data_IF_951555526464
#
_entry.id   IF_951555526464
#
_cell.length_a   1.000
_cell.length_b   1.000
_cell.length_c   1.000
_cell.angle_alpha   90.00
_cell.angle_beta   90.00
_cell.angle_gamma   90.00
#
_symmetry.space_group_name_H-M   'P 1'
#
loop_
_entity.id
_entity.type
_entity.pdbx_description
1 polymer ?
#
# COMPACT_ATOMS: atom_id res chain seq x y z
N UNK A 1 -15.99 3.44 0.66
CA UNK A 1 -15.93 4.70 -0.87
C UNK A 1 -15.88 4.19 -1.74
N UNK A 2 -16.79 4.70 -2.81
CA UNK A 2 -16.83 3.91 -4.21
C UNK A 2 -15.29 4.08 -4.86
N UNK A 3 -14.89 2.77 -5.22
CA UNK A 3 -13.63 3.30 -6.45
C UNK A 3 -13.92 3.48 -7.75
N UNK A 4 -15.31 2.99 -8.07
CA UNK A 4 -15.55 3.90 -9.81
C UNK A 4 -16.52 4.91 -9.35
N UNK A 5 -16.11 6.17 -9.74
CA UNK A 5 -16.78 7.38 -9.44
C UNK A 5 -18.46 7.56 -10.42
N UNK A 6 -18.23 6.38 -11.21
CA UNK A 6 -20.04 6.47 -12.32
C UNK A 6 -20.84 5.88 -10.91
N UNK A 7 -20.10 4.61 -10.12
CA UNK A 7 -21.47 4.29 -9.57
C UNK A 7 -21.61 5.65 -7.94
N UNK A 8 -21.16 6.24 -7.68
CA UNK A 8 -21.10 7.32 -6.85
C UNK A 8 -22.34 8.15 -7.38
N UNK A 9 -22.20 8.75 -8.45
CA UNK A 9 -23.25 9.30 -9.20
C UNK A 9 -24.52 8.80 -9.05
N UNK A 10 -24.48 7.18 -9.47
CA UNK A 10 -26.26 6.09 -9.46
C UNK A 10 -26.47 5.90 -8.29
N UNK A 11 -25.48 6.37 -7.19
CA UNK A 11 -26.31 6.00 -5.88
C UNK A 11 -26.26 7.70 -5.35
N UNK A 12 -26.05 8.42 -6.08
CA UNK A 12 -26.75 10.25 -5.35
C UNK A 12 -28.06 10.28 -5.73
N UNK A 13 -28.03 9.83 -7.07
CA UNK A 13 -29.61 9.47 -7.58
C UNK A 13 -30.82 8.93 -7.27
N UNK A 14 -29.87 7.87 -6.85
CA UNK A 14 -30.83 6.93 -5.92
C UNK A 14 -31.60 7.12 -4.46
N UNK A 15 -30.26 7.67 -4.12
CA UNK A 15 -30.40 8.50 -2.90
C UNK A 15 -31.23 9.66 -2.72
N UNK A 16 -31.21 10.57 -3.89
CA UNK A 16 -32.12 11.25 -4.16
C UNK A 16 -33.65 11.17 -4.11
N UNK A 17 -33.73 10.43 -4.66
CA UNK A 17 -35.28 9.47 -5.04
C UNK A 17 -35.80 9.38 -3.86
N UNK A 18 -34.99 8.09 -2.88
CA UNK A 18 -35.14 7.86 -1.91
C UNK A 18 -35.55 8.66 -1.00
N UNK A 19 -35.07 10.10 -0.70
CA UNK A 19 -35.28 10.90 -0.23
C UNK A 19 -36.77 12.05 -0.64
N UNK A 20 -36.78 12.08 -1.61
CA UNK A 20 -37.92 12.72 -2.36
C UNK A 20 -39.11 11.98 -2.09
N UNK A 21 -39.36 10.63 -2.35
CA UNK A 21 -40.41 9.75 -1.54
C UNK A 21 -40.81 9.83 -0.01
N UNK A 22 -39.43 9.67 0.67
CA UNK A 22 -40.28 9.82 2.36
C UNK A 22 -40.42 11.17 2.15
N UNK A 23 -39.88 12.40 1.42
CA UNK A 23 -40.36 13.57 1.89
C UNK A 23 -42.22 13.76 1.55
N UNK A 24 -42.20 13.14 0.28
CA UNK A 24 -43.53 13.26 -0.33
C UNK A 24 -44.50 12.75 0.43
N UNK A 25 -44.30 11.47 1.09
CA UNK A 25 -45.23 10.44 2.29
C UNK A 25 -45.34 11.05 3.75
N UNK A 26 -44.59 12.16 3.54
CA UNK A 26 -44.23 13.17 5.15
C UNK A 26 -43.59 11.49 6.28
N UNK A 27 -42.82 10.73 5.60
CA UNK A 27 -42.08 9.70 6.49
C UNK A 27 -40.87 10.52 7.21
N UNK A 28 -40.85 10.61 7.99
CA UNK A 28 -40.14 10.97 9.06
C UNK A 28 -39.97 10.08 10.01
N UNK A 29 -38.54 10.12 10.39
CA UNK A 29 -37.13 9.70 11.63
C UNK A 29 -36.98 10.41 12.36
N UNK A 30 -36.79 10.60 13.61
CA UNK A 30 -35.53 11.99 13.81
C UNK A 30 -34.31 11.31 14.09
N UNK A 31 -33.11 12.42 13.86
CA UNK A 31 -31.94 12.23 13.41
C UNK A 31 -31.48 13.22 14.59
N UNK A 32 -31.25 12.20 15.90
CA UNK A 32 -30.08 12.35 16.93
C UNK A 32 -28.67 11.79 16.94
N UNK A 33 -28.29 11.20 16.33
CA UNK A 33 -27.17 10.72 16.82
C UNK A 33 -26.58 9.94 14.93
N UNK A 34 -27.41 9.61 14.74
CA UNK A 34 -26.37 9.15 13.11
C UNK A 34 -27.29 8.69 12.02
N UNK A 35 -28.69 8.53 11.96
CA UNK A 35 -29.59 8.63 11.27
C UNK A 35 -29.54 6.52 11.12
N UNK A 36 -29.23 5.85 12.39
CA UNK A 36 -28.78 4.54 12.34
C UNK A 36 -29.46 3.90 12.94
N UNK A 37 -29.69 2.59 13.24
CA UNK A 37 -31.08 1.84 13.94
C UNK A 37 -31.36 2.58 15.16
N UNK A 38 -30.44 3.12 15.94
CA UNK A 38 -30.90 3.64 17.17
C UNK A 38 -31.87 4.84 17.27
N UNK A 39 -31.57 5.74 16.04
CA UNK A 39 -32.15 6.96 15.70
C UNK A 39 -33.70 6.39 15.08
N UNK A 40 -34.04 5.19 14.20
CA UNK A 40 -34.99 4.68 14.08
C UNK A 40 -35.72 4.12 15.24
N UNK A 41 -35.32 3.55 16.04
CA UNK A 41 -35.71 2.89 17.34
C UNK A 41 -36.25 3.96 18.67
N UNK A 42 -35.54 5.04 18.56
CA UNK A 42 -35.99 6.38 19.39
C UNK A 42 -37.13 7.30 18.92
N UNK A 43 -37.27 7.29 17.35
CA UNK A 43 -38.25 8.05 16.48
C UNK A 43 -39.64 7.22 16.59
N UNK A 44 -39.32 5.58 17.16
CA UNK A 44 -41.04 5.08 17.38
C UNK A 44 -41.59 5.57 18.83
N UNK A 45 -40.86 6.66 19.31
CA UNK A 45 -41.95 7.31 20.64
C UNK A 45 -41.51 9.16 20.85
N UNK A 46 -41.43 9.37 19.59
CA UNK A 46 -41.06 10.97 19.65
C UNK A 46 -42.48 11.48 18.89
N UNK A 47 -42.61 12.33 19.44
CA UNK A 47 -43.89 12.73 18.85
C UNK A 47 -43.83 13.50 17.31
N UNK A 48 -43.15 13.87 16.93
CA UNK A 48 -42.31 14.42 15.64
C UNK A 48 -42.35 13.63 14.20
N UNK A 49 -42.01 12.16 14.70
CA UNK A 49 -42.30 11.20 13.41
C UNK A 49 -43.39 11.16 13.43
N UNK A 50 -43.41 10.68 11.59
CA UNK A 50 -44.47 10.31 10.96
C UNK A 50 -44.35 9.43 10.62
N UNK A 51 -45.07 8.12 10.99
CA UNK A 51 -44.62 6.93 9.91
C UNK A 51 -43.67 6.22 9.82
N UNK A 52 -42.20 6.09 10.86
CA UNK A 52 -41.13 5.77 10.51
C UNK A 52 -40.94 4.19 10.01
N UNK A 53 -41.88 3.53 10.52
CA UNK A 53 -42.27 1.58 10.06
C UNK A 53 -41.89 1.70 8.10
N UNK A 54 -42.35 3.26 7.91
CA UNK A 54 -42.55 2.96 6.07
C UNK A 54 -41.19 3.22 5.86
N UNK A 55 -39.88 3.61 6.36
CA UNK A 55 -38.38 3.81 5.69
C UNK A 55 -38.16 2.35 5.92
N UNK A 56 -38.57 1.54 6.46
CA UNK A 56 -38.02 0.25 6.62
C UNK A 56 -38.69 -0.41 5.25
N UNK A 57 -39.89 -0.10 4.60
CA UNK A 57 -40.62 -0.67 3.34
C UNK A 57 -39.76 0.02 2.37
N UNK A 58 -39.45 0.82 2.70
CA UNK A 58 -38.65 2.03 1.43
C UNK A 58 -37.19 1.29 1.32
N UNK A 59 -36.62 1.26 2.75
CA UNK A 59 -35.53 0.46 2.38
C UNK A 59 -35.60 -0.79 1.98
N UNK A 60 -36.50 -1.56 1.40
CA UNK A 60 -36.06 -2.89 1.34
C UNK A 60 -36.55 -2.53 -0.31
N UNK A 61 -37.60 -2.01 -0.26
CA UNK A 61 -37.70 -1.13 -1.83
C UNK A 61 -36.45 -1.12 -2.81
N UNK A 62 -35.60 -0.04 -2.36
CA UNK A 62 -34.96 0.39 -2.74
C UNK A 62 -33.45 -0.57 -2.34
N UNK A 63 -33.37 -1.29 -1.66
CA UNK A 63 -32.92 -2.46 -1.63
C UNK A 63 -32.31 -3.28 -3.01
N UNK A 64 -33.99 -3.65 -3.53
CA UNK A 64 -34.03 -4.14 -4.83
C UNK A 64 -33.59 -3.14 -6.09
N UNK A 65 -34.05 -2.24 -6.01
CA UNK A 65 -34.06 -1.02 -6.68
C UNK A 65 -32.55 -1.09 -6.86
N UNK A 66 -31.68 -0.88 -5.70
CA UNK A 66 -30.38 -0.80 -6.30
C UNK A 66 -29.31 -1.88 -6.27
N UNK A 67 -30.28 -3.31 -6.14
CA UNK A 67 -29.25 -4.59 -6.52
C UNK A 67 -29.47 -4.19 -8.17
N UNK A 68 -30.78 -4.58 -8.28
CA UNK A 68 -30.80 -4.48 -10.06
C UNK A 68 -30.04 -3.55 -10.56
N UNK A 69 -30.40 -2.26 -10.02
CA UNK A 69 -29.65 -1.26 -10.87
C UNK A 69 -27.89 -0.97 -10.72
N UNK A 70 -27.27 -1.64 -9.67
CA UNK A 70 -25.96 -1.62 -9.76
C UNK A 70 -25.36 -3.07 -10.26
N UNK A 71 -25.59 -3.84 -10.41
CA UNK A 71 -25.50 -4.97 -10.98
C UNK A 71 -25.68 -4.81 -12.73
N UNK A 72 -26.83 -4.30 -12.91
CA UNK A 72 -26.87 -3.95 -14.59
C UNK A 72 -25.40 -2.87 -14.90
N UNK A 73 -25.55 -1.88 -14.29
CA UNK A 73 -24.33 -0.97 -14.59
C UNK A 73 -23.07 -1.09 -14.58
N UNK A 74 -22.61 -2.42 -13.77
CA UNK A 74 -21.33 -2.87 -13.18
C UNK A 74 -21.07 -3.98 -14.59
N UNK A 75 -22.15 -4.88 -14.45
CA UNK A 75 -22.09 -5.85 -15.87
C UNK A 75 -21.87 -5.12 -17.47
N UNK A 76 -22.30 -4.36 -17.43
CA UNK A 76 -23.18 -3.56 -18.95
C UNK A 76 -21.57 -2.73 -19.64
N UNK A 77 -21.14 -1.97 -18.00
CA UNK A 77 -20.08 -1.01 -18.02
C UNK A 77 -18.58 -1.38 -17.82
N UNK A 78 -18.49 -2.89 -17.73
CA UNK A 78 -17.51 -3.70 -16.82
C UNK A 78 -16.59 -2.81 -15.40
N UNK A 79 -17.50 -2.63 -14.72
CA UNK A 79 -16.81 -1.37 -14.29
C UNK A 79 -16.08 -2.15 -13.10
N UNK A 80 -14.91 -1.68 -12.31
CA UNK A 80 -14.13 -2.33 -11.48
C UNK A 80 -14.61 -1.97 -10.11
N UNK A 81 -15.01 -2.65 -9.18
CA UNK A 81 -15.75 -3.01 -7.97
C UNK A 81 -14.78 -3.87 -7.10
N UNK A 82 -14.53 -3.03 -5.78
CA UNK A 82 -13.44 -4.17 -5.03
C UNK A 82 -14.09 -5.83 -4.92
N UNK A 83 -12.95 -6.35 -5.24
CA UNK A 83 -13.63 -7.91 -6.03
C UNK A 83 -13.42 -7.65 -7.30
N UNK A 84 -13.75 -7.43 -8.19
CA UNK A 84 -14.08 -7.44 -9.18
C UNK A 84 -12.13 -6.56 -10.07
N UNK A 85 -11.50 -7.11 -10.01
CA UNK A 85 -9.99 -6.76 -10.89
C UNK A 85 -9.93 -7.50 -12.43
N UNK A 86 -9.63 -6.70 -13.04
CA UNK A 86 -9.10 -7.08 -14.59
C UNK A 86 -8.67 -8.54 -14.29
N UNK A 87 -9.47 -9.86 -14.81
CA UNK A 87 -9.45 -11.13 -15.57
C UNK A 87 -10.82 -11.32 -16.00
N UNK A 88 -10.60 -10.88 -17.10
CA UNK A 88 -11.99 -10.72 -17.85
C UNK A 88 -12.22 -11.87 -19.08
N UNK A 89 -12.90 -12.80 -18.03
CA UNK A 89 -13.83 -13.49 -19.21
C UNK A 89 -13.20 -14.88 -20.20
N UNK A 90 -12.85 -15.75 -19.82
CA UNK A 90 -13.38 -17.11 -20.72
C UNK A 90 -11.84 -18.13 -20.61
N UNK A 91 -11.62 -18.51 -19.23
CA UNK A 91 -11.27 -20.24 -19.21
C UNK A 91 -10.94 -20.27 -17.69
N UNK A 92 -11.43 -21.27 -17.44
CA UNK A 92 -11.39 -22.45 -16.45
C UNK A 92 -11.23 -21.53 -14.95
N UNK A 93 -11.91 -21.69 -13.94
CA UNK A 93 -11.98 -21.99 -12.69
C UNK A 93 -10.70 -21.83 -11.96
N UNK A 94 -9.41 -20.85 -11.42
CA UNK A 94 -8.30 -21.12 -11.36
C UNK A 94 -8.91 -20.68 -10.00
N UNK A 95 -8.70 -22.24 -9.37
CA UNK A 95 -8.74 -22.83 -8.18
C UNK A 95 -8.93 -21.99 -6.93
N UNK A 96 -10.10 -21.38 -6.49
CA UNK A 96 -10.57 -20.28 -5.09
C UNK A 96 -9.74 -21.20 -3.90
N UNK A 97 -8.51 -22.37 -3.97
CA UNK A 97 -7.85 -23.15 -2.92
C UNK A 97 -6.49 -21.90 -2.28
N UNK A 98 -5.99 -20.80 -3.56
CA UNK A 98 -5.07 -20.43 -3.45
C UNK A 98 -5.60 -19.02 -2.47
N UNK A 99 -6.52 -18.22 -2.10
CA UNK A 99 -6.40 -17.34 -1.51
C UNK A 99 -6.73 -17.63 0.07
N UNK A 100 -7.52 -18.70 0.49
CA UNK A 100 -7.67 -19.52 1.61
C UNK A 100 -6.40 -19.68 2.20
N UNK A 101 -6.10 -20.31 1.30
CA UNK A 101 -4.54 -21.45 1.77
C UNK A 101 -3.72 -19.75 1.78
N UNK A 102 -3.21 -19.42 1.23
CA UNK A 102 -2.95 -18.10 1.31
C UNK A 102 -2.82 -17.20 2.75
N UNK A 103 -4.17 -16.89 3.55
CA UNK A 103 -4.29 -16.99 4.86
C UNK A 103 -4.15 -17.72 6.12
N UNK A 104 -4.62 -18.93 5.64
CA UNK A 104 -4.16 -20.22 6.32
C UNK A 104 -2.51 -20.39 6.82
N UNK A 105 -1.40 -20.03 5.72
CA UNK A 105 0.00 -20.32 5.56
C UNK A 105 0.07 -19.04 6.33
N UNK A 106 -0.12 -17.71 6.29
CA UNK A 106 0.57 -16.70 7.04
C UNK A 106 -0.43 -16.62 8.30
N UNK A 107 -1.45 -17.42 8.70
CA UNK A 107 -1.46 -17.76 10.17
C UNK A 107 -0.75 -18.80 10.50
N UNK A 108 -0.66 -19.59 9.81
CA UNK A 108 0.59 -20.88 10.50
C UNK A 108 1.76 -20.15 10.85
N UNK A 109 2.60 -19.33 10.33
CA UNK A 109 3.72 -18.82 10.18
C UNK A 109 3.62 -17.73 11.79
N UNK A 110 2.67 -17.43 11.50
CA UNK A 110 2.14 -16.15 12.96
C UNK A 110 2.60 -16.97 13.87
N UNK A 111 1.33 -18.29 14.01
CA UNK A 111 1.43 -19.16 15.09
C UNK A 111 2.42 -19.93 15.67
N UNK A 112 3.26 -20.46 14.34
CA UNK A 112 4.71 -20.80 14.69
C UNK A 112 5.53 -19.60 15.82
N UNK A 113 5.60 -18.46 15.24
CA UNK A 113 6.20 -17.05 15.50
C UNK A 113 6.14 -16.74 16.62
N UNK A 114 4.71 -17.18 17.44
CA UNK A 114 4.35 -16.79 18.44
C UNK A 114 4.60 -18.03 19.43
N UNK A 115 4.64 -19.16 19.15
CA UNK A 115 5.05 -20.31 19.94
C UNK A 115 4.26 -21.18 19.83
N UNK A 116 4.38 -22.81 19.88
CA UNK A 116 3.13 -23.44 19.61
C UNK A 116 1.61 -23.64 20.42
N UNK A 117 2.31 -23.14 21.94
CA UNK A 117 1.74 -22.93 23.13
C UNK A 117 1.55 -21.98 24.01
N UNK A 118 1.60 -20.70 23.31
CA UNK A 118 1.88 -19.13 23.88
C UNK A 118 0.92 -18.78 23.59
N UNK A 119 -0.27 -18.76 22.61
CA UNK A 119 -1.17 -18.28 22.45
C UNK A 119 -2.66 -18.49 23.17
N UNK A 120 -2.98 -16.83 23.79
CA UNK A 120 -4.07 -17.84 24.69
C UNK A 120 -5.40 -16.76 23.80
N UNK A 121 -5.53 -15.76 23.45
CA UNK A 121 -6.33 -15.28 23.05
C UNK A 121 -6.37 -14.12 21.50
N UNK A 122 -7.15 -14.44 20.22
CA UNK A 122 -6.85 -14.03 19.32
C UNK A 122 -8.00 -13.07 18.96
N UNK A 123 -7.89 -11.41 19.13
CA UNK A 123 -8.55 -10.36 18.64
C UNK A 123 -8.48 -9.80 17.66
N UNK A 124 -8.96 -9.10 16.82
CA UNK A 124 -8.51 -8.09 15.61
C UNK A 124 -9.29 -6.54 15.81
N UNK A 125 -8.47 -5.98 14.80
CA UNK A 125 -9.32 -4.30 14.69
C UNK A 125 -9.25 -4.08 13.23
N UNK A 126 -9.16 -2.89 12.55
CA UNK A 126 -9.39 -2.85 10.78
C UNK A 126 -8.34 -3.32 10.17
N UNK A 127 -6.79 -3.16 11.09
CA UNK A 127 -5.35 -3.56 10.16
C UNK A 127 -4.64 -4.28 11.31
N UNK A 128 -4.80 -4.75 12.24
CA UNK A 128 -3.81 -5.28 13.28
C UNK A 128 -4.37 -6.49 13.89
N UNK A 129 -4.02 -7.61 14.29
CA UNK A 129 -4.25 -8.77 15.15
C UNK A 129 -3.78 -8.06 16.70
N UNK A 130 -4.37 -8.20 17.18
CA UNK A 130 -4.18 -8.47 18.60
C UNK A 130 -4.17 -9.30 19.53
N UNK A 131 -3.01 -9.86 19.70
CA UNK A 131 -2.87 -11.50 20.19
C UNK A 131 -2.40 -11.14 21.82
N UNK A 132 -3.33 -11.93 22.82
CA UNK A 132 -2.85 -12.04 24.27
C UNK A 132 -1.84 -13.38 24.29
N UNK A 133 -0.73 -13.75 24.61
CA UNK A 133 0.27 -14.36 25.03
C UNK A 133 0.38 -15.15 26.39
N UNK A 134 1.17 -16.26 26.51
CA UNK A 134 1.30 -16.05 27.88
C UNK A 134 3.00 -15.75 28.71
N UNK A 135 3.43 -15.65 27.67
CA UNK A 135 4.94 -15.17 27.41
C UNK A 135 5.47 -14.42 26.23
N UNK A 136 6.04 -12.59 26.29
CA UNK A 136 6.40 -12.07 25.37
C UNK A 136 7.72 -12.64 24.36
N UNK A 137 8.39 -13.20 25.29
CA UNK A 137 9.39 -13.46 25.47
C UNK A 137 10.23 -14.50 24.16
N UNK A 138 9.04 -15.22 24.87
CA UNK A 138 8.85 -16.82 23.42
C UNK A 138 8.71 -16.36 21.83
N UNK A 139 8.35 -15.08 22.18
CA UNK A 139 7.71 -14.64 20.49
C UNK A 139 8.92 -14.23 19.58
N UNK A 140 9.23 -15.04 18.40
CA UNK A 140 10.19 -14.75 17.95
C UNK A 140 9.42 -13.20 16.69
N UNK A 141 9.67 -12.46 16.95
CA UNK A 141 9.85 -11.01 16.34
C UNK A 141 9.74 -11.00 14.71
N UNK A 142 10.79 -11.68 14.56
CA UNK A 142 12.42 -11.15 13.21
C UNK A 142 11.28 -12.59 12.59
N UNK A 143 10.71 -14.11 13.42
CA UNK A 143 10.40 -15.14 12.21
C UNK A 143 8.95 -14.63 11.97
N UNK A 144 8.31 -13.42 12.76
CA UNK A 144 6.79 -13.07 12.44
C UNK A 144 6.83 -11.88 11.63
N UNK A 145 7.91 -11.13 11.13
CA UNK A 145 8.48 -9.91 10.39
C UNK A 145 8.45 -10.84 8.89
N UNK A 146 9.19 -12.28 9.19
CA UNK A 146 9.56 -12.60 7.90
C UNK A 146 8.43 -13.52 7.12
N UNK A 147 7.00 -13.50 7.80
CA UNK A 147 5.84 -13.77 7.08
C UNK A 147 5.57 -12.45 6.01
N UNK A 148 5.88 -11.28 5.81
CA UNK A 148 5.61 -10.17 5.19
C UNK A 148 4.23 -9.04 5.84
N UNK A 149 4.48 -9.57 7.48
CA UNK A 149 3.98 -8.24 7.91
C UNK A 149 4.07 -7.32 8.09
N UNK A 150 3.39 -5.77 7.89
CA UNK A 150 4.01 -4.33 8.10
C UNK A 150 4.57 -4.67 9.57
N UNK A 151 4.25 -4.95 10.19
CA UNK A 151 4.77 -4.55 11.96
C UNK A 151 4.66 -5.37 12.64
N UNK A 152 5.13 -5.90 13.80
CA UNK A 152 5.09 -6.56 15.12
C UNK A 152 5.13 -5.77 16.25
N UNK A 153 4.20 -5.70 16.94
CA UNK A 153 5.16 -4.55 18.15
C UNK A 153 4.32 -5.26 19.76
N UNK A 154 5.67 -5.45 20.46
CA UNK A 154 4.84 -6.26 22.11
C UNK A 154 4.84 -4.67 22.82
N UNK A 155 3.68 -5.06 23.27
CA UNK A 155 3.04 -3.78 24.32
C UNK A 155 3.46 -4.12 25.57
N UNK A 156 3.14 -5.20 26.03
CA UNK A 156 3.32 -5.86 27.39
C UNK A 156 3.92 -7.34 27.39
N UNK A 157 4.56 -7.91 28.64
CA UNK A 157 4.98 -9.13 29.06
C UNK A 157 3.70 -10.43 28.41
N UNK A 158 2.67 -10.03 27.83
CA UNK A 158 1.29 -10.63 27.31
C UNK A 158 0.52 -10.02 26.14
N UNK A 159 0.62 -9.06 25.76
CA UNK A 159 0.19 -8.64 24.66
C UNK A 159 1.22 -7.91 23.53
N UNK A 160 1.00 -8.53 22.49
CA UNK A 160 1.10 -8.36 20.90
C UNK A 160 0.36 -8.01 20.05
N UNK A 161 0.84 -7.12 19.33
CA UNK A 161 0.43 -7.27 18.31
C UNK A 161 1.11 -6.90 16.88
N UNK A 162 0.21 -7.52 15.81
CA UNK A 162 0.95 -7.66 14.41
C UNK A 162 -0.10 -7.02 13.50
N UNK A 163 0.63 -6.06 12.80
CA UNK A 163 0.20 -5.00 11.37
C UNK A 163 -0.17 -6.12 10.46
N UNK A 164 -1.28 -6.38 10.00
CA UNK A 164 -1.65 -7.27 8.88
C UNK A 164 -2.12 -6.69 7.48
N UNK A 165 -2.86 -5.38 7.61
CA UNK A 165 -3.74 -4.95 6.64
C UNK A 165 -5.08 -4.69 6.52
N UNK A 166 -5.83 -4.65 5.42
CA UNK A 166 -7.11 -4.67 5.61
C UNK A 166 -7.80 -6.38 5.36
N UNK A 167 -7.10 -7.33 5.63
CA UNK A 167 -7.04 -8.61 5.28
C UNK A 167 -7.05 -9.21 6.77
N UNK A 168 -6.81 -8.43 7.70
CA UNK A 168 -6.49 -8.99 9.12
C UNK A 168 -7.43 -10.18 9.59
N UNK A 169 -8.77 -9.78 9.31
CA UNK A 169 -10.14 -10.67 9.65
C UNK A 169 -9.59 -12.11 8.93
N UNK A 170 -9.08 -12.24 7.70
CA UNK A 170 -9.35 -13.79 7.55
C UNK A 170 -7.93 -14.30 8.16
N UNK A 171 -7.28 -13.75 8.21
CA UNK A 171 -5.81 -14.21 9.08
C UNK A 171 -6.26 -14.59 10.92
N UNK A 172 -6.93 -13.62 11.22
CA UNK A 172 -8.01 -14.17 12.49
C UNK A 172 -8.86 -15.55 13.38
N UNK A 173 -9.33 -15.32 12.04
CA UNK A 173 -10.30 -16.30 11.81
C UNK A 173 -9.45 -18.01 11.42
N UNK A 174 -8.51 -17.50 10.95
CA UNK A 174 -7.37 -19.23 10.68
C UNK A 174 -6.44 -19.53 11.75
N UNK A 175 -5.79 -18.24 12.23
CA UNK A 175 -5.60 -18.66 13.76
C UNK A 175 -6.37 -18.96 14.86
N UNK A 176 -7.80 -18.52 14.83
CA UNK A 176 -8.42 -19.00 15.77
C UNK A 176 -8.69 -20.43 15.62
N UNK A 177 -8.62 -21.19 14.09
CA UNK A 177 -9.19 -22.66 13.87
C UNK A 177 -7.98 -22.86 14.29
N UNK A 178 -6.15 -22.39 13.82
CA UNK A 178 -5.73 -23.43 14.40
C UNK A 178 -5.48 -23.76 15.54
N UNK A 179 -5.77 -22.97 16.49
CA UNK A 179 -5.94 -22.95 18.39
C UNK A 179 -6.84 -23.82 18.37
N UNK A 180 -7.68 -24.18 17.97
CA UNK A 180 -9.10 -25.31 17.68
C UNK A 180 -8.63 -26.80 17.82
N UNK A 181 -8.21 -26.79 16.37
CA UNK A 181 -7.59 -28.12 15.96
C UNK A 181 -6.21 -28.53 16.46
N UNK A 182 -5.43 -27.75 16.32
CA UNK A 182 -3.71 -27.84 16.72
C UNK A 182 -3.05 -28.10 15.44
N UNK A 183 -3.52 -28.08 14.34
CA UNK A 183 -3.24 -28.93 12.93
C UNK A 183 -2.80 -26.94 12.49
N UNK A 184 -1.36 -27.24 12.24
CA UNK A 184 -0.87 -26.35 11.50
C UNK A 184 -1.22 -26.88 10.09
N UNK A 185 -1.65 -26.03 9.04
CA UNK A 185 -1.64 -26.33 7.51
C UNK A 185 -0.12 -26.44 7.17
N UNK A 186 0.06 -27.77 6.78
CA UNK A 186 1.78 -28.07 6.28
C UNK A 186 1.82 -27.13 4.84
N UNK A 187 3.29 -26.86 4.51
CA UNK A 187 3.30 -26.02 3.15
C UNK A 187 2.63 -26.83 2.19
N UNK A 188 1.50 -25.51 1.18
CA UNK A 188 1.68 -26.08 0.15
C UNK A 188 2.42 -26.28 -0.97
N UNK A 189 3.02 -27.34 -1.12
CA UNK A 189 3.49 -28.06 -2.01
C UNK A 189 3.80 -27.33 -3.26
N UNK A 190 3.80 -26.06 -3.60
CA UNK A 190 4.18 -26.12 -5.36
C UNK A 190 4.79 -26.54 -5.69
N UNK A 191 4.67 -27.51 -6.44
CA UNK A 191 5.53 -28.70 -7.23
C UNK A 191 6.93 -27.91 -7.68
N UNK A 192 7.94 -28.53 -6.94
CA UNK A 192 9.37 -27.94 -7.54
C UNK A 192 9.30 -28.37 -9.29
N UNK A 193 9.53 -28.13 -9.84
CA UNK A 193 10.75 -28.49 -10.83
C UNK A 193 12.47 -27.42 -10.55
N UNK A 194 13.17 -28.60 -9.50
CA UNK A 194 14.68 -28.08 -9.40
C UNK A 194 14.44 -27.01 -8.90
N UNK A 195 14.51 -26.91 -7.48
CA UNK A 195 15.24 -26.35 -6.48
C UNK A 195 16.85 -26.86 -6.30
N UNK A 196 17.35 -26.83 -7.11
CA UNK A 196 19.34 -27.22 -7.01
C UNK A 196 19.32 -26.38 -5.89
N UNK A 197 20.06 -26.58 -4.94
CA UNK A 197 20.86 -25.91 -3.94
C UNK A 197 21.18 -24.49 -4.54
N UNK A 198 20.61 -23.83 -5.09
CA UNK A 198 21.73 -22.59 -5.42
C UNK A 198 21.78 -21.45 -4.38
N UNK A 199 22.39 -20.81 -4.04
CA UNK A 199 22.56 -19.72 -3.69
C UNK A 199 21.66 -18.71 -4.06
N UNK A 200 20.94 -18.33 -2.83
CA UNK A 200 20.10 -16.73 -3.43
C UNK A 200 20.91 -15.85 -4.09
N UNK A 201 21.06 -15.86 -5.50
CA UNK A 201 21.91 -14.89 -6.36
C UNK A 201 21.31 -13.97 -6.09
N UNK A 202 22.02 -13.23 -5.29
CA UNK A 202 22.33 -11.65 -4.68
C UNK A 202 21.95 -11.08 -6.24
N UNK A 203 20.76 -10.70 -6.84
CA UNK A 203 20.99 -9.54 -8.15
C UNK A 203 21.23 -8.14 -7.79
N UNK A 204 22.45 -8.30 -8.66
CA UNK A 204 23.15 -6.76 -8.40
C UNK A 204 23.22 -6.07 -10.03
N UNK A 205 22.14 -4.94 -9.36
CA UNK A 205 22.17 -4.12 -10.56
C UNK A 205 22.84 -2.70 -10.27
N UNK A 206 23.62 -2.54 -11.71
CA UNK A 206 24.87 -1.13 -11.82
C UNK A 206 23.13 0.25 -11.11
N UNK A 207 24.30 1.19 -10.63
CA UNK A 207 23.03 2.48 -10.39
C UNK A 207 24.33 3.16 -11.06
N UNK A 208 23.48 4.00 -11.62
CA UNK A 208 24.06 5.64 -12.31
C UNK A 208 23.57 6.73 -11.71
N UNK A 209 24.71 7.52 -12.18
CA UNK A 209 24.35 9.06 -11.53
C UNK A 209 22.92 9.79 -12.59
N UNK A 210 22.06 9.81 -11.53
CA UNK A 210 21.00 10.70 -11.87
C UNK A 210 21.48 12.50 -12.63
N UNK A 211 22.57 13.04 -11.88
CA UNK A 211 22.36 14.17 -13.05
C UNK A 211 24.04 14.14 -13.36
N UNK A 212 24.66 15.41 -13.42
CA UNK A 212 25.85 15.77 -13.30
C UNK A 212 26.50 16.85 -12.15
N UNK A 213 27.60 16.11 -11.16
CA UNK A 213 27.21 16.77 -10.27
C UNK A 213 28.06 16.08 -8.85
N UNK A 214 27.93 16.49 -7.54
CA UNK A 214 28.46 15.94 -7.21
C UNK A 214 27.60 14.70 -6.07
N UNK A 215 27.98 13.34 -6.18
CA UNK A 215 27.54 12.48 -5.42
C UNK A 215 28.36 12.57 -4.11
N UNK A 216 26.81 12.25 -2.91
CA UNK A 216 27.72 12.07 -1.43
C UNK A 216 26.52 10.84 -0.93
N UNK A 217 27.01 10.03 0.02
CA UNK A 217 26.30 9.31 0.64
C UNK A 217 25.06 9.99 1.17
N UNK A 218 23.77 9.45 1.79
CA UNK A 218 22.22 10.22 1.95
C UNK A 218 22.29 10.71 3.28
N UNK A 219 23.19 10.59 4.03
CA UNK A 219 23.94 10.78 5.59
C UNK A 219 24.51 12.27 5.52
N UNK A 220 25.03 12.36 4.57
CA UNK A 220 25.50 14.24 4.33
C UNK A 220 24.27 14.77 3.79
N UNK A 221 22.97 14.56 3.66
CA UNK A 221 22.10 15.85 3.16
C UNK A 221 21.31 16.69 4.27
N UNK A 222 21.20 17.76 4.21
CA UNK A 222 20.96 19.04 5.30
C UNK A 222 19.60 18.27 5.45
N UNK A 223 18.58 17.22 5.19
CA UNK A 223 17.64 16.90 5.59
C UNK A 223 17.27 15.90 6.99
N UNK A 224 17.01 15.75 7.70
CA UNK A 224 16.68 15.03 9.24
C UNK A 224 16.25 13.59 8.57
N UNK A 225 15.30 14.04 7.63
CA UNK A 225 14.38 12.17 7.27
C UNK A 225 15.40 11.47 6.01
N UNK A 226 16.22 11.81 5.57
CA UNK A 226 17.31 11.55 4.50
C UNK A 226 18.19 10.98 5.26
N UNK A 227 18.50 12.05 5.84
CA UNK A 227 20.06 11.80 6.76
C UNK A 227 19.99 11.02 7.29
N UNK A 228 18.75 10.24 8.40
CA UNK A 228 18.42 9.29 9.55
C UNK A 228 18.53 8.28 8.61
N UNK A 229 18.02 7.91 7.30
CA UNK A 229 17.67 6.68 6.50
C UNK A 229 16.40 6.41 6.98
N UNK A 230 15.48 7.23 7.88
CA UNK A 230 13.76 6.51 7.71
C UNK A 230 13.58 6.50 6.46
N UNK A 231 13.58 6.92 5.52
CA UNK A 231 12.89 6.20 4.54
C UNK A 231 13.60 5.37 3.42
N UNK A 232 14.84 4.78 3.98
CA UNK A 232 15.82 3.82 3.22
C UNK A 232 17.42 4.74 3.14
N UNK A 233 17.82 3.58 3.35
CA UNK A 233 19.34 3.61 2.53
C UNK A 233 19.84 4.55 0.74
N UNK A 234 20.64 5.16 0.72
CA UNK A 234 21.01 5.53 -0.75
C UNK A 234 22.15 6.38 -0.85
N UNK A 235 21.99 7.41 -1.91
CA UNK A 235 23.09 8.32 -2.09
C UNK A 235 21.95 9.80 -2.45
N UNK A 236 22.84 10.88 -2.92
CA UNK A 236 22.44 11.80 -2.95
C UNK A 236 23.02 12.72 -3.82
N UNK A 237 22.76 13.19 -5.24
CA UNK A 237 23.73 13.96 -6.03
C UNK A 237 23.57 15.60 -5.52
N UNK A 238 24.38 16.29 -5.39
CA UNK A 238 24.07 17.82 -5.89
C UNK A 238 24.42 18.32 -7.67
N UNK A 239 23.27 18.40 -7.77
CA UNK A 239 23.75 18.91 -9.50
C UNK A 239 24.12 20.02 -10.28
N UNK A 240 24.78 19.87 -11.11
CA UNK A 240 25.43 20.92 -11.89
C UNK A 240 24.33 21.68 -13.04
N UNK A 241 24.20 20.51 -13.66
CA UNK A 241 23.08 20.68 -14.98
C UNK A 241 21.60 20.61 -13.96
N UNK A 242 20.50 20.63 -15.16
CA UNK A 242 19.05 20.62 -15.21
C UNK A 242 18.62 19.16 -15.30
N UNK A 243 19.34 18.62 -16.43
CA UNK A 243 18.97 17.21 -16.60
C UNK A 243 19.17 16.22 -15.59
N UNK A 244 17.98 15.22 -14.97
CA UNK A 244 17.45 14.32 -14.40
C UNK A 244 17.50 13.15 -15.06
N UNK A 245 18.19 11.72 -14.91
CA UNK A 245 18.03 10.57 -15.33
C UNK A 245 17.97 9.42 -14.28
N UNK A 246 17.54 8.31 -15.17
CA UNK A 246 17.12 7.34 -14.21
C UNK A 246 18.42 6.66 -13.53
N UNK A 247 17.82 5.99 -12.34
CA UNK A 247 18.85 5.79 -11.34
C UNK A 247 19.30 4.38 -11.31
N UNK A 248 18.35 3.51 -12.18
CA UNK A 248 18.86 1.91 -12.54
C UNK A 248 17.40 1.93 -13.58
N UNK A 249 17.74 0.31 -14.01
CA UNK A 249 16.54 0.10 -14.89
C UNK A 249 15.39 -0.53 -13.88
N UNK A 250 14.25 -0.29 -14.20
CA UNK A 250 12.85 -0.28 -13.94
C UNK A 250 11.84 0.50 -13.97
N UNK A 251 10.63 -0.02 -13.67
CA UNK A 251 9.32 0.73 -13.88
C UNK A 251 9.01 1.76 -12.96
N UNK A 252 8.56 2.94 -13.59
CA UNK A 252 8.09 3.76 -12.66
C UNK A 252 6.44 3.49 -12.23
N UNK A 253 6.64 3.11 -10.66
CA UNK A 253 5.06 2.80 -9.84
C UNK A 253 4.53 4.06 -10.05
N UNK A 254 4.49 5.12 -9.57
CA UNK A 254 4.07 6.41 -8.98
C UNK A 254 4.96 7.87 -9.25
N UNK A 255 3.90 8.79 -10.17
CA UNK A 255 4.76 10.38 -9.53
C UNK A 255 3.79 10.90 -8.97
N UNK A 256 4.69 11.74 -8.13
CA UNK A 256 3.83 12.48 -7.19
C UNK A 256 3.12 13.92 -7.66
N UNK A 257 2.05 14.03 -7.24
CA UNK A 257 1.15 14.92 -8.49
C UNK A 257 1.75 16.74 -8.81
N UNK A 258 2.79 17.05 -7.39
CA UNK A 258 3.53 18.20 -7.83
C UNK A 258 4.89 17.84 -8.61
N UNK A 259 5.08 16.30 -9.02
CA UNK A 259 5.94 16.30 -9.58
C UNK A 259 7.49 15.87 -9.34
N UNK A 260 7.59 16.45 -8.02
CA UNK A 260 9.45 16.64 -7.41
C UNK A 260 9.50 15.28 -6.61
N UNK A 261 8.63 14.05 -7.34
CA UNK A 261 9.33 12.57 -6.63
C UNK A 261 8.41 11.61 -7.82
N UNK A 262 9.45 10.34 -7.20
CA UNK A 262 9.06 9.42 -8.33
C UNK A 262 9.31 7.96 -7.46
N UNK A 263 8.22 7.12 -7.74
CA UNK A 263 8.24 5.61 -6.98
C UNK A 263 9.14 5.12 -8.02
N UNK A 264 10.30 4.01 -8.37
CA UNK A 264 10.52 3.26 -9.53
C UNK A 264 11.06 1.64 -8.51
N UNK A 265 10.09 0.82 -9.37
CA UNK A 265 10.44 -0.44 -8.79
C UNK A 265 11.95 -1.70 -9.90
N UNK A 266 12.29 -2.11 -9.34
CA UNK A 266 13.04 -2.98 -10.54
C UNK A 266 12.55 -4.25 -10.73
N UNK A 267 13.11 -4.92 -11.83
CA UNK A 267 12.75 -6.37 -11.74
C UNK A 267 13.20 -7.12 -10.59
N UNK A 268 13.78 -6.96 -9.81
CA UNK A 268 14.35 -7.90 -8.51
C UNK A 268 13.15 -7.25 -7.14
N UNK A 269 12.10 -6.44 -7.49
CA UNK A 269 11.51 -5.76 -6.78
C UNK A 269 12.00 -4.85 -5.64
N UNK A 270 12.96 -4.63 -5.94
CA UNK A 270 13.32 -3.39 -5.30
C UNK A 270 12.81 -1.98 -5.73
N UNK A 271 12.13 -1.12 -4.50
CA UNK A 271 11.93 0.03 -4.46
C UNK A 271 12.71 0.88 -4.05
N UNK A 272 12.59 2.21 -5.45
CA UNK A 272 13.32 3.31 -5.37
C UNK A 272 12.40 4.71 -5.40
N UNK A 273 13.02 5.22 -4.32
CA UNK A 273 12.61 6.88 -4.19
C UNK A 273 13.33 7.77 -5.00
N UNK A 274 12.76 8.09 -6.27
CA UNK A 274 14.05 9.32 -6.80
C UNK A 274 12.88 10.67 -6.48
N UNK A 275 13.93 11.79 -5.50
CA UNK A 275 12.88 13.01 -5.09
C UNK A 275 13.72 13.65 -5.34
N UNK A 276 13.47 15.04 -6.11
CA UNK A 276 14.12 16.02 -6.87
C UNK A 276 14.37 17.36 -5.88
N UNK A 277 15.55 17.54 -5.24
CA UNK A 277 15.61 18.77 -4.58
C UNK A 277 14.93 18.58 -2.83
N UNK A 278 14.91 19.72 -2.41
CA UNK A 278 14.63 19.67 -0.77
C UNK A 278 13.48 20.56 -0.37
N UNK A 279 12.00 20.02 0.13
CA UNK A 279 11.01 20.85 0.15
C UNK A 279 10.38 21.39 -0.89
N UNK A 280 10.74 20.65 -2.10
CA UNK A 280 10.63 21.22 -3.22
C UNK A 280 8.75 20.53 -3.85
N UNK A 281 8.29 19.95 -2.85
CA UNK A 281 6.97 19.94 -2.99
C UNK A 281 5.95 21.03 -3.18
N UNK A 282 6.45 22.15 -2.35
CA UNK A 282 6.01 23.28 -1.89
C UNK A 282 5.68 24.22 -3.47
N UNK A 283 6.84 24.01 -4.37
CA UNK A 283 6.87 24.76 -5.65
C UNK A 283 5.74 24.22 -6.84
N UNK A 284 4.61 23.25 -6.23
CA UNK A 284 3.60 22.65 -7.12
C UNK A 284 3.83 22.24 -8.16
N UNK A 285 5.08 22.03 -8.60
CA UNK A 285 5.66 21.42 -9.82
C UNK A 285 6.02 22.60 -11.01
N UNK A 286 5.94 23.48 -10.78
CA UNK A 286 6.51 24.57 -11.61
C UNK A 286 8.42 24.62 -12.20
N UNK A 287 8.99 23.81 -11.21
CA UNK A 287 10.56 23.82 -11.89
C UNK A 287 10.85 22.31 -12.51
N UNK A 288 9.51 21.77 -12.43
CA UNK A 288 9.80 20.13 -13.46
C UNK A 288 9.44 19.58 -14.42
N UNK A 289 9.69 19.63 -15.23
CA UNK A 289 9.35 19.43 -16.48
C UNK A 289 9.63 17.78 -16.79
N UNK A 290 8.79 17.19 -16.60
CA UNK A 290 8.60 15.22 -16.44
C UNK A 290 8.98 14.92 -18.40
N UNK A 291 9.93 14.00 -18.62
CA UNK A 291 10.32 13.62 -20.10
C UNK A 291 9.49 11.68 -19.67
N UNK A 292 8.35 11.88 -18.66
CA UNK A 292 7.92 10.43 -18.79
C UNK A 292 6.93 10.45 -17.97
N UNK A 293 6.08 9.20 -17.89
CA UNK A 293 5.03 8.79 -17.64
C UNK A 293 5.16 7.67 -16.67
N UNK A 294 3.81 7.46 -15.88
CA UNK A 294 3.36 6.18 -14.87
C UNK A 294 3.58 5.13 -15.58
N UNK A 295 4.16 4.09 -15.26
CA UNK A 295 4.08 3.07 -15.79
C UNK A 295 4.93 2.20 -17.04
N UNK A 296 5.50 3.57 -17.25
CA UNK A 296 6.79 3.35 -18.10
C UNK A 296 7.71 2.50 -17.25
N UNK A 297 8.73 1.67 -18.56
CA UNK A 297 9.99 0.93 -18.28
C UNK A 297 10.93 1.95 -18.45
N UNK A 298 11.90 1.45 -17.61
CA UNK A 298 13.02 2.66 -17.39
C UNK A 298 14.51 1.93 -17.72
N UNK A 299 15.36 2.26 -18.46
CA UNK A 299 16.45 1.88 -18.93
C UNK A 299 17.51 3.11 -18.55
N UNK A 300 19.39 2.40 -18.72
CA UNK A 300 20.15 3.29 -18.42
C UNK A 300 19.95 4.84 -19.38
N UNK A 301 20.45 5.59 -19.70
CA UNK A 301 20.15 7.16 -20.24
C UNK A 301 18.69 7.48 -20.24
N UNK A 302 17.99 6.78 -19.57
CA UNK A 302 16.50 7.39 -19.85
C UNK A 302 16.07 8.65 -19.03
N UNK A 303 15.98 9.99 -19.89
CA UNK A 303 15.90 11.03 -18.74
C UNK A 303 14.19 11.00 -18.30
N UNK A 304 14.49 11.58 -16.85
CA UNK A 304 12.89 11.73 -16.44
C UNK A 304 12.91 12.93 -16.05
N UNK A 305 13.05 14.21 -16.24
CA UNK A 305 12.64 15.46 -16.10
C UNK A 305 14.11 16.41 -16.39
N UNK A 306 13.49 17.56 -16.34
CA UNK A 306 14.09 19.13 -16.70
C UNK A 306 14.04 19.55 -15.36
N UNK A 307 15.21 19.67 -14.20
CA UNK A 307 14.91 20.62 -12.84
C UNK A 307 15.69 21.88 -13.25
N UNK A 308 14.67 22.94 -13.15
CA UNK A 308 15.21 24.24 -12.90
C UNK A 308 15.59 24.74 -11.61
N UNK A 309 17.17 24.70 -11.56
CA UNK A 309 17.92 24.98 -10.88
C UNK A 309 17.91 26.58 -10.91
N UNK A 310 17.97 27.01 -11.34
CA UNK A 310 17.47 28.69 -10.61
C UNK A 310 16.30 29.26 -10.12
N UNK A 311 15.25 28.39 -10.46
CA UNK A 311 14.00 28.79 -9.64
C UNK A 311 13.88 28.13 -8.27
N UNK A 312 14.58 26.70 -8.22
CA UNK A 312 14.68 25.88 -7.00
C UNK A 312 15.55 26.94 -5.89
N UNK A 313 16.41 27.49 -6.34
CA UNK A 313 17.74 28.22 -5.54
C UNK A 313 17.07 29.47 -5.28
N UNK A 314 16.10 30.37 -6.13
CA UNK A 314 15.18 31.28 -5.68
C UNK A 314 14.05 31.29 -5.00
N UNK A 315 13.84 29.96 -5.12
CA UNK A 315 12.39 30.15 -3.30
C UNK A 315 13.53 29.82 -2.85
N UNK A 316 14.77 29.56 -1.94
CA UNK A 316 15.38 29.20 -1.06
C UNK A 316 15.26 27.76 -0.95
N UNK A 317 15.36 27.06 -1.56
CA UNK A 317 14.83 25.41 -1.36
C UNK A 317 15.99 24.69 -1.67
N UNK A 318 16.62 23.47 -1.37
CA UNK A 318 17.49 22.69 -1.56
C UNK A 318 17.46 21.55 -3.06
N UNK A 319 18.90 21.87 -3.97
CA UNK A 319 19.01 21.05 -4.90
C UNK A 319 19.23 19.34 -4.92
N UNK A 320 19.30 19.02 -4.46
CA UNK A 320 20.00 18.04 -3.59
C UNK A 320 18.95 16.95 -4.26
N UNK A 321 19.76 16.02 -5.12
CA UNK A 321 19.02 14.68 -5.92
C UNK A 321 18.95 13.46 -4.94
N UNK A 322 17.99 13.26 -4.26
CA UNK A 322 17.99 12.19 -3.43
C UNK A 322 17.34 10.59 -4.35
N UNK A 323 18.15 9.43 -4.23
CA UNK A 323 17.66 7.91 -4.47
C UNK A 323 17.89 7.05 -3.09
N UNK A 324 16.52 7.03 -2.93
CA UNK A 324 16.28 6.64 -1.38
C UNK A 324 15.57 5.02 -2.28
N UNK A 325 16.35 3.66 -1.15
CA UNK A 325 15.40 2.59 -0.81
C UNK A 325 14.64 2.31 -0.44
N UNK A 326 13.60 1.65 -0.01
CA UNK A 326 12.49 2.37 0.55
C UNK A 326 11.79 1.21 1.28
N UNK A 327 12.59 -0.07 0.56
CA UNK A 327 12.17 -1.29 0.77
C UNK A 327 13.50 -2.56 1.28
N UNK A 328 13.99 -1.97 2.71
CA UNK A 328 15.59 -2.41 2.95
C UNK A 328 15.33 -3.80 3.55
N UNK A 329 13.55 -4.53 4.02
CA UNK A 329 14.23 -6.07 3.51
C UNK A 329 14.57 -6.58 2.22
N UNK A 330 14.52 -6.21 1.53
CA UNK A 330 15.10 -6.79 -0.05
C UNK A 330 16.52 -5.97 -0.46
N UNK A 331 16.60 -4.80 0.35
CA UNK A 331 17.83 -4.37 0.05
C UNK A 331 19.02 -5.45 0.88
N UNK A 332 20.19 -5.89 0.34
CA UNK A 332 21.38 -6.47 0.71
C UNK A 332 22.31 -5.60 1.00
N UNK A 333 23.17 -4.98 -0.12
CA UNK A 333 23.80 -4.20 0.36
C UNK A 333 24.10 -2.92 -1.16
N UNK A 334 24.42 -1.43 -0.41
CA UNK A 334 24.48 -0.86 -1.70
C UNK A 334 26.80 -0.09 -1.27
N UNK A 335 27.23 -0.64 -3.03
CA UNK A 335 27.89 -0.45 -3.08
C UNK A 335 28.33 1.17 -3.43
N UNK A 336 28.80 2.01 -3.12
CA UNK A 336 29.00 3.19 -3.65
C UNK A 336 30.26 3.33 -4.01
N UNK A 337 30.63 3.24 -5.43
CA UNK A 337 32.27 2.89 -6.34
C UNK A 337 32.69 4.07 -6.69
N UNK A 338 31.79 5.47 -6.65
CA UNK A 338 32.49 6.23 -7.03
C UNK A 338 31.56 7.44 -6.16
N UNK A 339 32.35 8.11 -5.42
CA UNK A 339 31.51 9.60 -4.80
C UNK A 339 32.64 10.94 -5.15
N UNK A 340 31.77 11.99 -4.93
CA UNK A 340 32.61 13.18 -5.53
C UNK A 340 31.81 13.73 -7.01
N UNK A 341 32.94 14.38 -7.76
CA UNK A 341 32.34 15.19 -9.19
C UNK A 341 32.03 13.61 -10.55
N UNK A 342 30.75 13.23 -10.76
CA UNK A 342 30.28 12.49 -11.66
C UNK A 342 29.53 13.30 -12.50
N UNK A 343 29.60 12.38 -14.25
CA UNK A 343 28.63 12.68 -15.13
C UNK A 343 27.39 11.95 -14.88
N UNK A 344 26.45 12.77 -15.33
CA UNK A 344 25.23 12.17 -15.96
C UNK A 344 25.24 10.58 -16.86
N UNK A 345 24.85 9.54 -16.00
CA UNK A 345 24.54 8.49 -16.79
C UNK A 345 26.06 7.16 -16.09
N UNK A 346 27.27 8.22 -15.22
CA UNK A 346 28.01 6.72 -14.81
C UNK A 346 27.78 5.85 -14.14
N UNK A 347 28.43 4.95 -14.25
CA UNK A 347 28.08 3.81 -13.15
C UNK A 347 28.46 4.90 -11.55
N UNK A 348 28.03 4.71 -10.89
CA UNK A 348 28.26 5.07 -9.48
C UNK A 348 28.92 4.13 -8.66
N UNK A 349 28.07 2.79 -8.61
CA UNK A 349 27.85 1.82 -7.60
C UNK A 349 27.06 1.10 -8.05
N UNK A 350 26.99 -0.34 -7.19
CA UNK A 350 25.84 -1.38 -7.53
C UNK A 350 24.89 -1.42 -6.51
N UNK A 351 23.64 -1.89 -6.38
CA UNK A 351 22.68 -2.15 -5.37
C UNK A 351 22.77 -3.75 -5.54
N UNK A 352 22.41 -4.18 -4.81
CA UNK A 352 22.27 -6.23 -4.46
C UNK A 352 21.46 -5.85 -3.65
N UNK A 353 19.80 -7.10 -3.81
CA UNK A 353 18.85 -7.45 -3.87
C UNK A 353 18.67 -8.60 -3.54
N UNK A 354 17.90 -9.03 -2.40
CA UNK A 354 17.99 -10.50 -1.90
C UNK A 354 16.37 -11.24 -2.64
#
# INVERSE_FOLDING_TARGET
MFVAWPLYVVHAVLTGISMFIAALFHWTAGFNFSAGLIDFILSLRVPIANQPYMLLVLGLVMAVVYYFTFDFVIKKFNMMTPGREEGGEGEEDPDLSSADEKFAYLAGRIYQGLGKDNLKTVDNCTTRLRLTVENSDLVNQAAIKATGVPGVRVLDKKNVQVIVGTEVQFVADELKKIQQTGEVPDPIVETAKEVVHSETKAITQEIFAVATGKVMPITEVPDQVFSAQMMGDGFVILPTKEEVFAPLSGKITNIFPTKHAMGIQTESGLEVLLHMGLDTVELKGEPFNLAVSEGQVLKKGDKIADMDLQKIKAAGKGTEIIVAFTNAERLENIDLTKTGNVIANLVIGQVTSK
#
